data_IF_508460155742
#
_entry.id   IF_508460155742
#
_cell.length_a   1.000
_cell.length_b   1.000
_cell.length_c   1.000
_cell.angle_alpha   90.00
_cell.angle_beta   90.00
_cell.angle_gamma   90.00
#
_symmetry.space_group_name_H-M   'P 1'
#
loop_
_entity.id
_entity.type
_entity.pdbx_description
1 polymer ?
#
# COMPACT_ATOMS: atom_id res chain seq x y z
N UNK A 1 10.44 -25.30 3.90
CA UNK A 1 9.93 -23.82 3.67
C UNK A 1 10.00 -23.32 4.90
N UNK A 2 10.94 -23.30 5.97
CA UNK A 2 10.40 -22.61 7.03
C UNK A 2 9.76 -21.37 6.54
N UNK A 3 8.61 -20.82 7.48
CA UNK A 3 7.85 -19.95 7.77
C UNK A 3 8.90 -19.03 8.94
N UNK A 4 8.72 -17.52 8.58
CA UNK A 4 8.99 -16.61 9.42
C UNK A 4 8.23 -17.13 10.97
N UNK A 5 8.79 -17.24 11.71
CA UNK A 5 8.19 -17.57 13.19
C UNK A 5 7.58 -16.21 13.38
N UNK A 6 6.51 -16.97 13.38
CA UNK A 6 5.23 -15.63 13.63
C UNK A 6 5.54 -15.14 15.08
N UNK A 7 6.23 -15.56 15.74
CA UNK A 7 6.44 -15.19 17.30
C UNK A 7 7.02 -13.23 17.70
N UNK A 8 7.15 -12.67 16.59
CA UNK A 8 7.50 -11.43 16.92
C UNK A 8 6.25 -10.51 16.27
N UNK A 9 5.53 -10.85 15.44
CA UNK A 9 4.54 -9.56 15.01
C UNK A 9 3.65 -9.14 16.23
N UNK A 10 3.63 -8.35 16.70
CA UNK A 10 2.22 -8.33 17.72
C UNK A 10 1.26 -7.47 17.41
N UNK A 11 1.31 -7.22 15.87
CA UNK A 11 0.21 -7.22 15.50
C UNK A 11 0.25 -5.70 14.04
N UNK A 12 -1.08 -4.98 13.96
CA UNK A 12 -0.74 -4.17 12.45
C UNK A 12 0.21 -3.09 12.94
N UNK A 13 1.36 -2.86 11.71
CA UNK A 13 2.31 -1.57 11.70
C UNK A 13 3.64 -2.36 13.00
N UNK A 14 3.62 -3.26 13.14
CA UNK A 14 4.54 -3.73 14.42
C UNK A 14 5.78 -4.25 13.27
N UNK A 15 6.05 -4.41 12.18
CA UNK A 15 7.08 -4.46 11.26
C UNK A 15 6.48 -4.05 9.75
N UNK A 16 7.01 -2.45 9.49
CA UNK A 16 7.03 -1.90 8.39
C UNK A 16 7.96 -2.43 7.60
N UNK A 17 8.08 -2.76 6.41
CA UNK A 17 8.89 -2.85 5.04
C UNK A 17 9.01 -1.82 4.49
N UNK A 18 10.28 -0.91 4.26
CA UNK A 18 10.16 0.13 3.28
C UNK A 18 11.15 -0.57 1.89
N UNK A 19 10.84 0.10 1.04
CA UNK A 19 11.23 0.04 -0.27
C UNK A 19 11.03 1.22 -1.36
N UNK A 20 11.88 1.90 -2.33
CA UNK A 20 11.81 2.28 -3.22
C UNK A 20 11.99 2.16 -4.78
N UNK A 21 10.34 2.46 -5.46
CA UNK A 21 10.24 2.27 -7.01
C UNK A 21 11.36 4.01 -7.53
N UNK A 22 11.97 3.29 -8.77
CA UNK A 22 12.64 4.21 -9.26
C UNK A 22 14.05 4.43 -10.39
N UNK A 23 14.01 5.45 -10.73
CA UNK A 23 13.32 6.59 -11.41
C UNK A 23 12.48 5.84 -12.21
N UNK A 24 11.21 6.55 -12.15
CA UNK A 24 10.24 6.58 -13.34
C UNK A 24 10.52 8.13 -14.16
N UNK A 25 9.36 7.83 -15.12
CA UNK A 25 9.11 9.13 -16.06
C UNK A 25 8.76 10.20 -15.08
N UNK A 26 9.62 11.91 -15.45
CA UNK A 26 9.15 12.70 -14.10
C UNK A 26 8.04 12.84 -14.88
N UNK A 27 6.60 13.01 -13.62
CA UNK A 27 5.49 13.82 -13.47
C UNK A 27 5.50 15.20 -13.57
N UNK A 28 4.29 15.93 -13.85
CA UNK A 28 4.41 17.56 -14.03
C UNK A 28 4.52 17.93 -12.76
N UNK A 29 4.48 17.02 -11.71
CA UNK A 29 4.44 18.23 -10.20
C UNK A 29 5.94 17.42 -9.90
N UNK A 30 6.83 17.10 -10.42
CA UNK A 30 8.19 16.66 -10.28
C UNK A 30 8.80 15.78 -9.44
N UNK A 31 7.78 14.61 -9.67
CA UNK A 31 8.14 13.39 -8.92
C UNK A 31 8.74 11.93 -9.81
N UNK A 32 9.62 11.76 -9.27
CA UNK A 32 10.57 10.55 -10.09
C UNK A 32 10.80 9.48 -9.46
N UNK A 33 10.14 9.30 -8.17
CA UNK A 33 10.34 8.07 -7.38
C UNK A 33 8.63 7.78 -6.47
N UNK A 34 8.87 6.39 -6.05
CA UNK A 34 7.76 6.26 -5.22
C UNK A 34 8.15 5.47 -3.96
N UNK A 35 8.09 6.28 -2.77
CA UNK A 35 8.63 5.51 -1.38
C UNK A 35 7.39 4.64 -1.05
N UNK A 36 7.70 3.78 -0.59
CA UNK A 36 6.40 2.62 -0.53
C UNK A 36 6.92 1.92 0.92
N UNK A 37 5.57 1.82 1.56
CA UNK A 37 5.80 1.09 3.07
C UNK A 37 4.60 0.31 2.92
N UNK A 38 5.45 -1.16 3.74
CA UNK A 38 3.98 -2.36 3.45
C UNK A 38 4.43 -2.64 5.25
N UNK A 39 3.05 -2.69 5.79
CA UNK A 39 2.87 -3.37 6.89
C UNK A 39 2.72 -4.79 6.89
N UNK A 40 4.07 -5.60 7.07
CA UNK A 40 3.75 -6.81 7.21
C UNK A 40 2.47 -7.64 7.75
N UNK A 41 2.11 -7.29 8.56
CA UNK A 41 0.73 -7.80 9.41
C UNK A 41 -0.71 -8.09 8.66
N UNK A 42 -0.77 -6.70 7.96
CA UNK A 42 -1.89 -6.38 7.25
C UNK A 42 -1.50 -6.44 5.70
N UNK A 43 -0.72 -6.31 5.55
CA UNK A 43 -0.21 -6.09 4.04
C UNK A 43 -1.16 -4.96 3.28
N UNK A 44 -1.07 -3.93 4.60
CA UNK A 44 -1.84 -2.81 4.27
C UNK A 44 -0.34 -1.48 3.56
N UNK A 45 -0.29 -1.21 2.17
CA UNK A 45 0.65 -0.39 1.16
C UNK A 45 0.07 0.66 1.31
N UNK A 46 1.20 1.78 1.95
CA UNK A 46 1.44 3.30 1.91
C UNK A 46 2.18 3.40 1.12
N UNK A 47 2.18 4.19 -0.64
CA UNK A 47 3.09 4.49 -1.18
C UNK A 47 2.68 6.64 -1.73
N UNK A 48 4.46 7.13 -1.53
CA UNK A 48 3.95 8.54 -1.68
C UNK A 48 4.73 8.71 -2.87
N UNK A 49 4.23 9.37 -3.57
CA UNK A 49 5.47 10.14 -5.03
C UNK A 49 6.47 10.81 -4.33
N UNK A 50 7.46 10.97 -4.79
CA UNK A 50 8.78 11.82 -4.33
C UNK A 50 9.57 12.10 -4.98
N UNK A 51 10.26 13.24 -5.43
CA UNK A 51 11.41 14.02 -6.13
C UNK A 51 12.67 13.49 -6.09
N UNK A 52 12.82 13.07 -4.83
CA UNK A 52 14.08 12.42 -4.45
C UNK A 52 14.48 11.86 -3.29
N UNK A 53 14.52 10.49 -3.64
CA UNK A 53 15.52 9.81 -2.41
C UNK A 53 17.07 10.52 -1.60
N UNK A 54 16.55 11.29 -0.80
CA UNK A 54 17.50 11.15 0.47
C UNK A 54 16.24 11.41 2.59
N UNK A 55 17.27 11.60 2.82
CA UNK A 55 17.20 11.05 4.12
C UNK A 55 15.95 11.97 4.67
N UNK A 56 15.80 13.42 4.24
CA UNK A 56 14.79 14.24 5.08
C UNK A 56 13.33 13.85 4.39
N UNK A 57 13.50 14.08 2.54
CA UNK A 57 11.94 13.31 2.13
C UNK A 57 11.68 11.81 2.72
N UNK A 58 12.74 11.03 3.11
CA UNK A 58 12.14 9.53 3.40
C UNK A 58 11.78 10.09 4.85
N UNK A 59 11.93 10.97 5.75
CA UNK A 59 12.03 11.27 7.18
C UNK A 59 9.93 11.56 7.34
N UNK A 60 10.07 12.34 6.32
CA UNK A 60 8.73 13.09 6.10
C UNK A 60 7.38 12.21 5.80
N UNK A 61 7.83 11.46 4.73
CA UNK A 61 6.91 10.54 4.09
C UNK A 61 6.78 9.32 5.73
N UNK A 62 8.01 8.80 5.92
CA UNK A 62 7.15 7.84 7.29
C UNK A 62 6.55 8.78 8.69
N UNK A 63 6.73 9.98 9.09
CA UNK A 63 6.24 10.68 9.78
C UNK A 63 4.87 11.20 9.04
N UNK A 64 4.92 11.81 8.36
CA UNK A 64 3.90 12.51 8.42
C UNK A 64 2.23 11.30 7.07
N UNK A 65 3.42 10.44 6.86
CA UNK A 65 2.80 9.04 6.06
C UNK A 65 2.23 8.18 6.91
N UNK A 66 2.69 7.47 7.86
CA UNK A 66 2.47 6.41 8.82
C UNK A 66 2.43 6.60 10.08
N UNK A 67 3.35 7.35 10.97
CA UNK A 67 3.56 7.49 11.91
C UNK A 67 2.38 8.25 12.98
N UNK A 68 2.11 9.29 11.95
CA UNK A 68 0.68 10.06 12.03
C UNK A 68 -0.46 9.41 12.41
N UNK A 69 -0.56 8.02 11.45
CA UNK A 69 -1.49 7.44 10.55
C UNK A 69 -1.95 6.14 11.68
N UNK A 70 -0.66 5.81 11.70
CA UNK A 70 -0.82 4.10 12.45
C UNK A 70 -0.29 4.41 13.51
N UNK A 71 0.30 4.88 14.46
CA UNK A 71 1.51 4.98 15.34
C UNK A 71 2.98 4.70 14.64
N UNK A 72 3.78 4.30 15.77
CA UNK A 72 5.55 4.31 15.74
C UNK A 72 5.38 3.01 15.56
N UNK A 73 6.04 2.45 14.39
CA UNK A 73 6.48 0.85 14.03
C UNK A 73 7.51 0.12 15.12
N UNK A 74 6.95 -1.04 15.39
CA UNK A 74 8.45 -1.34 16.77
C UNK A 74 9.72 -1.91 16.39
N UNK A 75 9.62 -2.29 14.10
CA UNK A 75 10.51 -2.42 13.71
C UNK A 75 10.56 -1.93 12.11
N UNK A 76 11.47 -1.48 11.60
CA UNK A 76 11.57 -1.13 10.18
C UNK A 76 12.29 -1.91 9.58
N UNK A 77 12.03 -2.35 8.67
CA UNK A 77 12.95 -3.09 8.05
C UNK A 77 12.89 -2.40 6.28
N UNK A 78 14.25 -2.50 5.32
CA UNK A 78 14.54 -1.68 4.48
C UNK A 78 16.21 -2.30 3.71
N UNK A 79 16.76 -2.09 2.81
CA UNK A 79 17.40 -2.43 2.14
C UNK A 79 18.60 -1.51 2.39
N UNK A 80 20.05 -1.56 2.30
CA UNK A 80 20.77 -0.68 2.72
C UNK A 80 21.44 0.45 1.64
N UNK A 81 20.13 1.02 1.14
CA UNK A 81 20.61 2.37 0.62
C UNK A 81 20.77 3.33 1.53
N UNK A 82 21.43 4.37 1.18
CA UNK A 82 21.96 5.37 2.09
C UNK A 82 21.19 6.12 2.97
N UNK A 83 19.74 6.57 1.97
CA UNK A 83 18.45 6.98 2.87
C UNK A 83 18.21 6.72 3.70
N UNK A 84 18.18 5.53 3.87
CA UNK A 84 17.58 4.56 5.13
C UNK A 84 18.95 4.30 6.83
N UNK A 85 19.84 4.52 6.11
CA UNK A 85 20.86 4.67 6.82
C UNK A 85 21.85 5.45 7.03
N UNK A 86 21.27 6.78 6.99
CA UNK A 86 22.38 8.26 7.19
C UNK A 86 22.32 7.89 8.79
N UNK A 87 22.82 9.25 9.31
CA UNK A 87 23.14 9.66 10.64
C UNK A 87 21.50 10.41 11.07
N UNK A 88 21.20 10.99 10.57
CA UNK A 88 19.32 11.71 11.14
C UNK A 88 18.94 10.35 11.03
N UNK A 89 18.49 9.14 9.78
CA UNK A 89 17.87 8.02 9.97
C UNK A 89 18.03 7.46 11.23
N UNK A 90 19.21 7.56 11.66
CA UNK A 90 19.70 6.37 13.08
C UNK A 90 19.06 7.34 14.42
N UNK A 91 18.95 8.51 14.42
CA UNK A 91 18.81 9.32 15.22
C UNK A 91 17.39 9.48 15.29
N UNK A 92 16.93 9.09 14.61
CA UNK A 92 15.01 8.87 14.42
C UNK A 92 14.43 7.63 14.95
N UNK A 93 15.38 6.91 14.54
CA UNK A 93 14.96 5.08 14.98
C UNK A 93 15.48 5.02 16.16
N UNK A 94 16.24 5.81 16.70
CA UNK A 94 16.47 5.67 18.56
C UNK A 94 15.62 6.29 19.12
N UNK A 95 15.35 7.89 18.61
CA UNK A 95 14.64 8.90 19.59
C UNK A 95 13.47 7.95 19.93
N UNK A 96 12.68 7.40 18.42
CA UNK A 96 11.54 6.88 18.46
C UNK A 96 11.57 5.12 18.96
N UNK A 97 12.40 4.85 19.36
CA UNK A 97 12.29 3.31 19.64
C UNK A 97 12.07 2.46 18.67
N UNK A 98 12.74 2.57 17.55
CA UNK A 98 12.67 1.60 16.27
C UNK A 98 13.63 1.28 15.97
N UNK A 99 13.60 -0.19 15.97
CA UNK A 99 14.33 -1.33 15.77
C UNK A 99 14.70 -1.67 14.29
N UNK A 100 15.70 -1.17 13.52
CA UNK A 100 16.50 -0.83 12.55
C UNK A 100 16.34 -2.20 12.00
N UNK A 101 15.88 -2.94 11.01
CA UNK A 101 16.90 -4.25 10.21
C UNK A 101 17.18 -3.84 9.22
N UNK A 102 17.80 -4.59 8.71
CA UNK A 102 18.67 -4.75 7.41
C UNK A 102 18.57 -5.62 6.74
N UNK A 103 18.15 -5.26 5.34
CA UNK A 103 18.14 -6.31 4.17
C UNK A 103 18.71 -7.48 4.08
N UNK A 104 20.09 -6.97 4.00
CA UNK A 104 21.23 -8.64 4.54
C UNK A 104 20.98 -9.59 5.35
N UNK A 105 20.43 -9.59 6.98
CA UNK A 105 20.31 -10.06 7.61
C UNK A 105 18.56 -10.86 7.69
N UNK A 106 17.66 -10.69 6.39
CA UNK A 106 16.60 -11.01 6.55
C UNK A 106 15.73 -12.05 5.78
N UNK A 107 15.03 -12.92 5.77
CA UNK A 107 14.79 -13.73 5.04
C UNK A 107 13.73 -13.08 3.72
N UNK A 108 14.27 -13.55 2.35
CA UNK A 108 13.67 -13.34 1.54
C UNK A 108 12.04 -13.77 1.30
N UNK A 109 11.69 -14.06 2.33
CA UNK A 109 9.93 -14.17 1.92
C UNK A 109 9.50 -12.67 2.54
N UNK A 110 10.46 -12.03 3.32
CA UNK A 110 10.45 -10.51 3.38
C UNK A 110 10.46 -9.66 2.64
N UNK A 111 11.36 -9.57 2.27
CA UNK A 111 11.73 -8.68 0.71
C UNK A 111 10.89 -9.00 -0.27
N UNK A 112 10.34 -10.42 -0.77
CA UNK A 112 9.35 -10.65 -1.63
C UNK A 112 8.18 -10.54 -1.55
N UNK A 113 7.60 -9.62 -0.46
CA UNK A 113 6.85 -9.17 0.20
C UNK A 113 6.63 -7.58 -0.78
N UNK A 114 7.37 -6.96 -0.42
CA UNK A 114 7.68 -5.48 -1.10
C UNK A 114 8.10 -5.36 -2.62
N UNK A 115 8.57 -6.45 -2.95
CA UNK A 115 8.80 -6.43 -4.54
C UNK A 115 7.80 -7.48 -5.21
N UNK A 116 6.78 -7.88 -4.33
CA UNK A 116 5.87 -8.63 -5.23
C UNK A 116 4.38 -6.91 -5.18
N UNK A 117 4.47 -6.44 -4.23
CA UNK A 117 3.87 -5.21 -4.36
C UNK A 117 4.68 -4.51 -5.71
N UNK A 118 5.86 -3.61 -5.44
CA UNK A 118 6.09 -3.24 -6.23
C UNK A 118 5.62 -3.55 -7.44
N UNK A 119 5.55 -4.77 -8.03
CA UNK A 119 5.50 -5.25 -9.65
C UNK A 119 3.89 -4.78 -9.69
N UNK A 120 3.03 -5.00 -8.74
CA UNK A 120 1.35 -4.79 -8.49
C UNK A 120 1.15 -3.46 -8.70
N UNK A 121 2.04 -2.80 -8.00
CA UNK A 121 1.67 -1.45 -8.26
C UNK A 121 2.27 -1.26 -9.56
N UNK A 122 3.25 -0.96 -10.14
CA UNK A 122 3.56 -0.58 -11.25
C UNK A 122 2.62 -1.32 -12.59
N UNK A 123 2.12 -2.61 -12.62
CA UNK A 123 1.07 -3.48 -13.06
C UNK A 123 0.09 -2.36 -12.84
N UNK A 124 -0.51 -1.32 -12.17
CA UNK A 124 -2.00 -0.86 -11.97
C UNK A 124 -1.35 0.77 -12.37
N UNK A 125 -0.40 0.97 -12.04
CA UNK A 125 -0.49 2.40 -12.73
C UNK A 125 -0.08 2.05 -14.24
N UNK A 126 0.54 1.36 -14.64
CA UNK A 126 0.67 1.46 -16.49
C UNK A 126 -0.62 1.05 -17.13
N UNK A 127 -1.48 0.81 -16.03
CA UNK A 127 -3.24 0.67 -16.93
C UNK A 127 -3.93 1.95 -17.21
N UNK A 128 -3.48 2.90 -15.96
CA UNK A 128 -4.17 4.34 -15.59
C UNK A 128 -3.65 5.57 -16.10
N UNK A 129 -1.87 5.34 -16.44
CA UNK A 129 -1.30 6.40 -16.45
C UNK A 129 -1.51 6.70 -18.26
N UNK A 130 -1.37 8.08 -18.71
CA UNK A 130 -1.49 8.48 -20.20
C UNK A 130 -0.17 7.80 -20.57
N UNK A 131 0.27 8.16 -22.08
CA UNK A 131 0.89 7.55 -23.21
C UNK A 131 2.50 8.20 -22.73
N UNK A 132 2.04 9.54 -22.18
CA UNK A 132 3.75 10.07 -22.16
C UNK A 132 3.85 9.31 -20.10
N UNK A 133 3.14 9.16 -19.35
CA UNK A 133 3.13 8.36 -18.12
C UNK A 133 3.78 9.67 -17.44
N UNK A 134 3.33 10.77 -17.30
CA UNK A 134 4.03 11.97 -17.09
C UNK A 134 2.66 12.07 -15.81
N UNK A 135 1.83 11.70 -15.44
CA UNK A 135 0.38 11.77 -14.45
C UNK A 135 0.59 10.14 -13.82
N UNK A 136 1.10 9.82 -13.48
CA UNK A 136 1.62 8.15 -12.31
C UNK A 136 1.09 8.76 -11.27
N UNK A 137 1.53 9.80 -10.34
CA UNK A 137 1.35 10.35 -9.36
C UNK A 137 -0.31 10.54 -8.73
N UNK A 138 -0.77 10.84 -9.85
CA UNK A 138 -2.13 11.46 -9.84
C UNK A 138 -2.96 9.91 -9.22
N UNK A 139 -2.76 8.45 -9.86
CA UNK A 139 -3.44 7.81 -9.96
C UNK A 139 -2.84 7.13 -8.49
N UNK A 140 -1.79 6.82 -8.31
CA UNK A 140 -1.26 6.38 -6.87
C UNK A 140 -2.48 6.16 -5.57
N UNK A 141 -3.39 7.08 -5.04
CA UNK A 141 -4.13 7.00 -4.52
C UNK A 141 -5.50 6.06 -4.71
N UNK A 142 -5.61 5.57 -5.37
CA UNK A 142 -7.07 4.88 -6.46
C UNK A 142 -6.39 3.49 -6.48
N UNK A 143 -4.91 3.80 -7.26
CA UNK A 143 -4.22 2.37 -7.18
C UNK A 143 -4.09 1.07 -6.00
N UNK A 144 -3.58 2.05 -5.09
CA UNK A 144 -3.28 1.81 -3.43
C UNK A 144 -4.92 1.27 -2.54
N UNK A 145 -6.16 2.31 -3.30
CA UNK A 145 -7.43 1.86 -2.79
C UNK A 145 -7.74 0.54 -3.30
N UNK A 146 -7.47 0.48 -4.70
CA UNK A 146 -7.92 -0.84 -4.89
C UNK A 146 -6.94 -2.12 -4.99
N UNK A 147 -5.72 -1.68 -4.56
CA UNK A 147 -4.53 -2.79 -3.76
C UNK A 147 -5.00 -3.52 -2.63
N UNK A 148 -5.61 -2.22 -1.61
CA UNK A 148 -6.37 -2.83 -0.46
C UNK A 148 -8.08 -3.32 -0.15
N UNK A 149 -8.44 -3.02 -1.00
CA UNK A 149 -9.71 -3.64 -0.91
C UNK A 149 -9.45 -5.29 -1.91
N UNK A 150 -8.64 -5.61 -2.27
CA UNK A 150 -8.80 -6.73 -3.14
C UNK A 150 -8.10 -7.77 -2.22
N UNK A 151 -8.52 -9.04 -2.84
CA UNK A 151 -8.60 -10.45 -1.41
C UNK A 151 -7.08 -10.50 -1.72
N UNK A 152 -6.22 -11.01 -0.48
CA UNK A 152 -4.90 -11.40 -0.70
C UNK A 152 -4.84 -13.09 -0.51
N UNK A 153 -4.45 -13.82 -1.43
CA UNK A 153 -5.16 -15.65 -0.49
C UNK A 153 -3.54 -15.29 0.46
N UNK A 154 -2.29 -14.52 0.48
CA UNK A 154 -1.64 -15.29 1.62
C UNK A 154 -2.14 -14.43 3.15
N UNK A 155 -2.74 -13.64 3.52
CA UNK A 155 -4.26 -13.39 4.32
C UNK A 155 -4.95 -14.07 4.55
N UNK A 156 -5.93 -14.34 3.61
CA UNK A 156 -6.84 -14.73 3.35
C UNK A 156 -8.21 -13.87 3.36
N UNK A 157 -7.77 -12.56 3.15
CA UNK A 157 -9.08 -11.51 3.27
C UNK A 157 -8.15 -10.66 2.66
N UNK A 158 -8.76 -9.10 2.41
CA UNK A 158 -8.20 -7.83 1.99
C UNK A 158 -7.70 -7.16 3.05
N UNK A 159 -6.00 -6.50 2.86
CA UNK A 159 -5.87 -5.29 3.85
C UNK A 159 -6.38 -4.66 4.39
N UNK A 160 -7.68 -4.03 3.50
CA UNK A 160 -8.76 -3.23 4.26
C UNK A 160 -9.14 -3.75 5.44
N UNK A 161 -10.10 -4.94 5.68
CA UNK A 161 -10.40 -6.03 6.42
C UNK A 161 -9.77 -6.01 7.18
N UNK A 162 -8.46 -6.35 7.08
CA UNK A 162 -7.19 -6.98 8.05
C UNK A 162 -6.90 -5.77 8.91
N UNK A 163 -7.03 -4.69 8.71
CA UNK A 163 -6.92 -3.06 8.97
C UNK A 163 -7.86 -2.96 10.00
N UNK A 164 -8.81 -2.83 9.43
CA UNK A 164 -10.07 -1.92 9.99
C UNK A 164 -11.20 -2.86 10.59
N UNK A 165 -11.04 -4.09 10.10
CA UNK A 165 -12.06 -5.28 10.25
C UNK A 165 -13.40 -5.20 10.26
N UNK A 166 -13.26 -4.34 8.52
CA UNK A 166 -14.31 -4.37 8.09
C UNK A 166 -14.55 -3.98 6.99
N UNK A 167 -14.99 -4.32 5.32
CA UNK A 167 -15.04 -4.09 4.13
C UNK A 167 -15.14 -2.30 3.89
N UNK A 168 -14.55 -1.61 3.17
CA UNK A 168 -14.64 -0.57 2.47
C UNK A 168 -16.09 -0.66 1.67
N UNK A 169 -16.77 0.67 1.45
CA UNK A 169 -18.09 0.45 1.07
C UNK A 169 -17.32 1.13 -0.41
N UNK A 170 -17.35 -0.04 -1.48
CA UNK A 170 -17.24 0.55 -2.86
C UNK A 170 -18.37 1.86 -3.96
N UNK A 171 -17.11 2.56 -4.67
CA UNK A 171 -18.59 3.21 -5.67
C UNK A 171 -19.59 2.55 -6.07
N UNK A 172 -19.25 0.95 -6.53
CA UNK A 172 -19.83 -0.38 -7.31
C UNK A 172 -21.12 -0.47 -5.81
N UNK A 173 -21.00 -0.63 -4.92
CA UNK A 173 -21.99 -1.01 -4.18
C UNK A 173 -22.92 0.26 -3.60
N UNK A 174 -22.40 1.58 -3.88
CA UNK A 174 -23.47 2.89 -3.83
C UNK A 174 -24.26 2.35 -4.99
N UNK A 175 -23.64 2.44 -6.09
CA UNK A 175 -24.47 2.07 -7.45
C UNK A 175 -25.74 1.40 -7.44
N UNK A 176 -25.10 0.13 -7.10
CA UNK A 176 -25.95 -1.26 -6.90
C UNK A 176 -27.20 -0.55 -6.07
N UNK A 177 -27.05 -0.47 -4.38
CA UNK A 177 -27.53 0.06 -3.93
C UNK A 177 -28.58 1.22 -4.27
N UNK A 178 -28.18 1.99 -5.24
CA UNK A 178 -28.89 3.03 -6.16
C UNK A 178 -29.92 2.30 -6.68
N UNK A 179 -29.74 1.93 -7.88
CA UNK A 179 -30.66 0.72 -8.67
C UNK A 179 -31.71 0.40 -7.58
N UNK A 180 -31.08 -0.57 -6.99
CA UNK A 180 -32.19 -1.38 -6.28
C UNK A 180 -33.72 -0.73 -5.43
N UNK A 181 -32.81 0.67 -5.18
CA UNK A 181 -33.77 1.95 -4.49
C UNK A 181 -34.68 2.45 -5.38
N UNK A 182 -33.91 2.78 -6.80
CA UNK A 182 -34.90 3.24 -7.94
C UNK A 182 -35.60 2.11 -8.81
N UNK A 183 -35.32 0.95 -8.30
CA UNK A 183 -35.80 -0.16 -8.75
C UNK A 183 -36.89 -0.47 -8.38
N UNK A 184 -37.58 -0.46 -6.63
CA UNK A 184 -38.62 -0.06 -5.95
C UNK A 184 -39.57 1.01 -6.52
N UNK A 185 -38.94 2.04 -7.07
CA UNK A 185 -39.81 3.26 -7.50
C UNK A 185 -40.09 2.93 -8.51
N UNK A 186 -39.92 1.74 -9.41
CA UNK A 186 -40.06 1.26 -10.54
C UNK A 186 -41.21 0.13 -10.53
N UNK A 187 -41.70 -0.34 -9.44
CA UNK A 187 -42.54 -1.18 -9.49
C UNK A 187 -44.11 -1.35 -10.20
N UNK A 188 -44.09 -0.03 -11.66
CA UNK A 188 -45.22 0.33 -12.26
C UNK A 188 -44.49 0.04 -13.92
N UNK A 189 -43.39 -0.85 -13.86
CA UNK A 189 -43.21 -0.84 -15.42
C UNK A 189 -42.74 -2.32 -15.44
N UNK A 190 -43.52 -3.77 -15.88
CA UNK A 190 -43.40 -4.73 -16.27
C UNK A 190 -42.28 -5.17 -17.00
N UNK A 191 -40.75 -5.69 -16.20
CA UNK A 191 -39.97 -6.14 -17.42
C UNK A 191 -39.46 -7.19 -17.02
N UNK A 192 -39.62 -8.75 -17.38
CA UNK A 192 -39.42 -9.58 -17.26
C UNK A 192 -37.29 -9.87 -17.22
N UNK A 193 -36.90 -10.52 -16.18
CA UNK A 193 -35.93 -10.47 -16.08
C UNK A 193 -35.60 -11.93 -15.68
N UNK A 194 -35.52 -12.58 -16.79
CA UNK A 194 -35.03 -13.92 -17.56
C UNK A 194 -33.14 -13.77 -18.04
N UNK A 195 -32.60 -14.09 -17.40
CA UNK A 195 -31.53 -14.46 -17.76
C UNK A 195 -30.39 -15.40 -16.98
N UNK A 196 -30.39 -16.53 -17.08
CA UNK A 196 -29.36 -17.79 -17.06
C UNK A 196 -28.25 -17.61 -16.37
N UNK A 197 -27.66 -18.25 -15.81
CA UNK A 197 -26.46 -18.82 -15.69
C UNK A 197 -25.63 -18.97 -17.17
N UNK A 198 -24.70 -18.64 -17.30
CA UNK A 198 -23.26 -19.38 -17.70
C UNK A 198 -22.11 -19.07 -17.01
#
# INVERSE_FOLDING_TARGET
MQRMPVTDLTGPFSLLVVDAVGPLPETERGSKYILVFVDYFTRWAEAFAVAALDSITFLDAVVNGVVVRHGVPSRLLSDNGRNFTSEVAKAFYQTLGIRKLFGAVYHPQTQGLVERFNGTLIGMLRMHVDEAQTDWDVYLPRVLFAYRSAYHKALGDSPFFSLYARDPVLPLDVAFLTLERSGRAMKSLNIDVNCTVL
#
